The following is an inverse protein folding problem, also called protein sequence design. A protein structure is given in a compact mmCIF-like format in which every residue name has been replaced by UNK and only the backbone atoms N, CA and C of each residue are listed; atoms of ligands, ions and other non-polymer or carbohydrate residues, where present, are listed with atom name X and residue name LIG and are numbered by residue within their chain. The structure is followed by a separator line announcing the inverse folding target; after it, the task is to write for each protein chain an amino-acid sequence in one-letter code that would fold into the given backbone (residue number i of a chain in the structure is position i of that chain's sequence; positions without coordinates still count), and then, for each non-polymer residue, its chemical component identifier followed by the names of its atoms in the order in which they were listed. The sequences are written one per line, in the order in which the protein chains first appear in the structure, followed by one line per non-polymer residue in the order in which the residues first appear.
data_IF_328778634239
#
_entry.id   IF_328778634239
#
_cell.length_a   1.000
_cell.length_b   1.000
_cell.length_c   1.000
_cell.angle_alpha   90.00
_cell.angle_beta   90.00
_cell.angle_gamma   90.00
#
_symmetry.space_group_name_H-M   'P 1'
#
loop_
_entity.id
_entity.type
_entity.pdbx_description
1 polymer ?
#
# COMPACT_ATOMS: atom_id res chain seq x y z
N UNK A 1 37.50 -1.59 -10.30
CA UNK A 1 37.55 -2.39 -11.07
C UNK A 1 37.36 -4.18 -10.68
N UNK A 2 36.02 -4.49 -11.33
CA UNK A 2 35.17 -5.32 -11.33
C UNK A 2 36.24 -6.80 -11.27
N UNK A 3 36.03 -7.33 -10.02
CA UNK A 3 36.91 -8.86 -10.56
C UNK A 3 36.14 -9.33 -10.61
N UNK A 4 34.98 -10.10 -10.22
CA UNK A 4 34.49 -11.19 -11.02
C UNK A 4 32.74 -10.37 -11.10
N UNK A 5 31.79 -10.94 -12.21
CA UNK A 5 30.48 -10.92 -12.21
C UNK A 5 29.61 -11.78 -12.06
N UNK A 6 28.69 -12.57 -11.22
CA UNK A 6 27.92 -13.09 -11.09
C UNK A 6 26.61 -12.71 -11.58
N UNK A 7 25.74 -12.72 -12.25
CA UNK A 7 24.47 -13.17 -12.64
C UNK A 7 23.78 -14.02 -11.76
N UNK A 8 22.97 -13.38 -11.15
CA UNK A 8 21.89 -14.16 -10.60
C UNK A 8 20.17 -14.44 -11.56
N UNK A 9 19.87 -15.01 -12.23
CA UNK A 9 18.90 -15.01 -12.87
C UNK A 9 17.90 -15.38 -12.16
N UNK A 10 16.89 -14.92 -11.91
CA UNK A 10 15.63 -14.93 -10.96
C UNK A 10 15.07 -16.83 -11.13
N UNK A 11 15.00 -17.48 -9.89
CA UNK A 11 14.07 -18.52 -10.09
C UNK A 11 13.09 -18.09 -9.55
N UNK A 12 11.84 -18.16 -10.26
CA UNK A 12 10.41 -17.82 -9.93
C UNK A 12 10.06 -19.16 -9.30
N UNK A 13 10.04 -20.18 -9.22
CA UNK A 13 9.10 -21.09 -9.12
C UNK A 13 10.17 -22.32 -7.81
N UNK A 14 10.88 -21.95 -6.76
CA UNK A 14 11.24 -23.11 -6.07
C UNK A 14 10.64 -22.90 -4.20
N UNK A 15 10.69 -23.93 -3.76
CA UNK A 15 10.25 -24.07 -2.33
C UNK A 15 11.00 -23.17 -1.72
N UNK A 16 10.30 -22.68 -1.04
CA UNK A 16 11.26 -21.33 0.19
C UNK A 16 12.63 -21.68 0.80
N UNK A 17 12.77 -22.99 1.45
CA UNK A 17 13.84 -23.45 2.01
C UNK A 17 15.11 -23.64 1.24
N UNK A 18 14.67 -24.10 -0.14
CA UNK A 18 15.49 -24.69 -1.09
C UNK A 18 16.35 -23.23 -1.51
N UNK A 19 15.49 -22.37 -2.09
CA UNK A 19 15.62 -20.67 -2.26
C UNK A 19 16.43 -20.15 -0.77
N UNK A 20 16.56 -20.39 0.22
CA UNK A 20 17.71 -19.58 1.39
C UNK A 20 18.73 -20.36 0.98
N UNK A 21 18.72 -21.65 1.29
CA UNK A 21 20.07 -22.42 1.29
C UNK A 21 21.11 -22.01 -0.10
N UNK A 22 20.28 -21.63 -1.18
CA UNK A 22 20.84 -21.43 -2.60
C UNK A 22 21.53 -19.75 -2.17
N UNK A 23 20.91 -19.40 -1.47
CA UNK A 23 21.07 -17.65 -1.20
C UNK A 23 22.37 -17.63 -0.32
N UNK A 24 22.58 -18.32 0.87
CA UNK A 24 23.56 -18.29 1.94
C UNK A 24 24.90 -18.91 1.25
N UNK A 25 24.71 -20.47 0.24
CA UNK A 25 26.07 -20.47 -0.39
C UNK A 25 26.47 -19.43 -1.27
N UNK A 26 25.88 -18.58 -1.89
CA UNK A 26 26.02 -17.26 -2.79
C UNK A 26 27.05 -16.23 -2.09
N UNK A 27 25.79 -16.01 -0.98
CA UNK A 27 26.70 -15.16 0.29
C UNK A 27 28.03 -15.84 0.74
N UNK A 28 27.84 -16.64 1.08
CA UNK A 28 29.33 -17.37 1.72
C UNK A 28 30.48 -17.21 0.93
N UNK A 29 29.99 -17.66 -0.27
CA UNK A 29 31.07 -17.55 -1.44
C UNK A 29 31.84 -15.88 -1.56
N UNK A 30 30.61 -15.00 -1.67
CA UNK A 30 30.52 -13.55 -2.23
C UNK A 30 31.86 -12.98 -0.99
N UNK A 31 31.63 -13.39 0.70
CA UNK A 31 32.54 -13.15 1.40
C UNK A 31 33.81 -13.81 0.98
N UNK A 32 33.71 -15.01 0.86
CA UNK A 32 35.04 -15.88 1.67
C UNK A 32 36.20 -15.24 -0.31
N UNK A 33 35.19 -15.11 -1.18
CA UNK A 33 36.17 -14.97 -2.62
C UNK A 33 35.83 -13.62 -2.64
N UNK A 34 35.84 -12.99 -2.36
CA UNK A 34 35.58 -11.07 -2.45
C UNK A 34 34.96 -11.00 -3.75
N UNK A 35 34.06 -11.68 -4.18
CA UNK A 35 33.45 -11.83 -5.40
C UNK A 35 31.93 -10.35 -5.60
N UNK A 36 32.05 -9.81 -6.45
CA UNK A 36 30.94 -8.71 -6.96
C UNK A 36 29.96 -9.63 -7.46
N UNK A 37 28.19 -9.39 -6.89
CA UNK A 37 27.32 -9.82 -7.36
C UNK A 37 26.16 -8.98 -8.07
N UNK A 38 25.79 -9.06 -9.24
CA UNK A 38 24.79 -8.09 -9.95
C UNK A 38 23.34 -9.01 -9.72
N UNK A 39 22.54 -8.08 -8.93
CA UNK A 39 21.13 -9.01 -9.40
C UNK A 39 20.55 -7.66 -10.33
N UNK A 40 19.66 -9.11 -11.14
CA UNK A 40 18.73 -8.44 -12.35
C UNK A 40 17.80 -8.73 -12.42
N UNK A 41 16.95 -8.58 -13.50
CA UNK A 41 15.48 -8.46 -13.53
C UNK A 41 15.22 -8.75 -15.13
N UNK A 42 14.54 -9.22 -15.57
CA UNK A 42 13.60 -9.33 -17.02
C UNK A 42 12.99 -8.15 -17.47
N UNK A 43 12.57 -6.81 -16.83
CA UNK A 43 12.50 -5.66 -16.54
C UNK A 43 12.29 -4.75 -15.87
N UNK A 44 12.59 -3.33 -15.61
CA UNK A 44 12.92 -2.66 -14.60
C UNK A 44 13.79 -2.42 -13.55
N UNK A 45 13.55 -2.05 -12.03
CA UNK A 45 14.48 -2.22 -10.97
C UNK A 45 14.16 -3.69 -10.34
N UNK A 46 15.66 -4.45 -10.15
CA UNK A 46 14.84 -5.47 -9.09
C UNK A 46 14.48 -5.27 -8.10
N UNK A 47 14.03 -6.13 -7.27
CA UNK A 47 13.13 -6.31 -5.71
C UNK A 47 11.96 -5.19 -5.94
N UNK A 48 11.54 -4.41 -6.55
CA UNK A 48 10.70 -3.48 -6.96
C UNK A 48 8.95 -4.69 -7.43
N UNK A 49 8.45 -4.97 -7.26
CA UNK A 49 7.64 -6.13 -7.54
C UNK A 49 8.21 -7.01 -8.43
N UNK A 50 9.53 -7.41 -8.37
CA UNK A 50 10.13 -8.66 -8.85
C UNK A 50 10.93 -9.08 -7.56
N UNK A 51 11.34 -10.41 -7.85
CA UNK A 51 12.14 -10.98 -6.94
C UNK A 51 13.21 -10.68 -6.30
N UNK A 52 13.91 -10.50 -5.37
CA UNK A 52 15.33 -10.64 -4.80
C UNK A 52 15.18 -9.53 -3.93
N UNK A 53 14.20 -8.99 -3.14
CA UNK A 53 14.20 -8.38 -1.89
C UNK A 53 15.04 -9.45 -0.82
N UNK A 54 14.64 -10.54 -0.60
CA UNK A 54 15.43 -11.39 0.34
C UNK A 54 16.62 -11.86 0.01
N UNK A 55 17.57 -11.68 -1.03
CA UNK A 55 18.93 -11.72 -1.30
C UNK A 55 19.41 -10.46 -0.80
N UNK A 56 18.62 -9.16 -1.15
CA UNK A 56 19.28 -7.39 -0.26
C UNK A 56 18.88 -7.70 0.74
N UNK A 57 18.01 -8.30 1.31
CA UNK A 57 18.10 -8.40 3.01
C UNK A 57 18.90 -9.67 3.80
N UNK A 58 19.51 -9.98 3.33
CA UNK A 58 19.90 -11.16 3.52
C UNK A 58 21.88 -10.91 3.23
N UNK A 59 22.13 -10.28 2.53
CA UNK A 59 23.44 -9.18 2.17
C UNK A 59 23.50 -8.69 3.38
N UNK A 60 22.48 -7.48 3.39
CA UNK A 60 22.66 -6.73 4.29
C UNK A 60 23.14 -7.00 5.53
N UNK A 61 22.30 -7.94 6.15
CA UNK A 61 22.42 -8.51 7.30
C UNK A 61 23.89 -9.57 7.53
N UNK A 62 24.29 -9.77 6.61
CA UNK A 62 25.65 -10.34 6.71
C UNK A 62 27.23 -9.27 6.22
N UNK A 63 26.37 -7.89 6.28
CA UNK A 63 27.22 -6.99 6.74
C UNK A 63 27.75 -6.55 5.15
N UNK A 64 27.11 -7.29 3.31
CA UNK A 64 28.12 -7.29 1.96
C UNK A 64 27.05 -6.06 2.22
N UNK A 65 28.11 -4.66 1.30
CA UNK A 65 27.55 -3.54 0.67
C UNK A 65 26.96 -3.53 -0.63
N UNK A 66 25.37 -3.24 -0.32
CA UNK A 66 24.46 -3.26 -1.40
C UNK A 66 24.26 -2.13 -2.20
N UNK A 67 24.53 -2.17 -3.05
CA UNK A 67 24.64 -0.85 -4.24
C UNK A 67 23.84 -0.35 -4.56
N UNK A 68 22.89 0.06 -4.96
CA UNK A 68 21.58 0.47 -5.44
C UNK A 68 21.91 1.00 -7.07
N UNK A 69 21.56 0.56 -8.18
CA UNK A 69 22.08 1.44 -9.43
C UNK A 69 20.84 2.02 -10.21
N UNK A 70 20.50 3.19 -10.27
CA UNK A 70 19.39 3.63 -10.86
C UNK A 70 18.90 3.32 -11.98
N UNK A 71 18.00 3.12 -12.26
CA UNK A 71 17.41 2.61 -13.62
C UNK A 71 16.08 2.63 -14.07
N UNK A 72 15.36 2.16 -14.79
CA UNK A 72 13.97 1.99 -15.80
C UNK A 72 12.92 1.35 -14.17
N UNK A 73 12.45 2.37 -13.74
CA UNK A 73 10.91 2.34 -13.02
C UNK A 73 9.62 2.62 -13.17
N UNK A 74 8.70 1.15 -13.50
CA UNK A 74 7.50 1.91 -13.78
C UNK A 74 6.48 2.72 -13.05
N UNK A 75 6.93 2.92 -12.06
CA UNK A 75 6.00 3.61 -10.93
C UNK A 75 6.31 4.85 -11.19
N UNK A 76 7.97 5.08 -11.53
CA UNK A 76 8.16 6.37 -11.07
C UNK A 76 7.78 7.06 -12.72
N UNK A 77 8.01 6.62 -13.40
CA UNK A 77 7.46 7.29 -15.25
C UNK A 77 6.28 7.31 -15.18
N UNK A 78 5.46 6.27 -14.68
CA UNK A 78 3.93 6.60 -14.55
C UNK A 78 3.45 7.74 -14.22
N UNK A 79 3.89 7.93 -12.78
CA UNK A 79 3.95 9.46 -11.67
C UNK A 79 4.24 10.33 -12.40
N UNK A 80 5.28 10.32 -13.08
CA UNK A 80 6.12 11.70 -13.61
C UNK A 80 4.88 11.83 -15.17
N UNK A 81 4.18 10.84 -15.54
CA UNK A 81 3.52 10.97 -16.51
C UNK A 81 2.13 11.45 -16.36
N UNK A 82 1.40 11.31 -15.06
CA UNK A 82 0.22 10.92 -14.81
C UNK A 82 -0.61 12.80 -14.46
N UNK A 83 -0.17 12.99 -14.07
CA UNK A 83 -0.31 15.05 -14.16
C UNK A 83 -1.14 15.27 -12.82
N UNK A 84 -1.13 13.91 -11.90
CA UNK A 84 -2.13 14.50 -10.49
C UNK A 84 -0.78 14.50 -9.63
N UNK A 85 -1.11 15.35 -8.32
CA UNK A 85 -0.38 15.61 -7.53
C UNK A 85 0.07 14.46 -6.35
N UNK A 86 1.23 14.21 -7.04
CA UNK A 86 2.46 13.09 -6.46
C UNK A 86 3.04 13.37 -5.78
N UNK A 87 3.24 14.03 -4.64
CA UNK A 87 3.97 14.49 -3.25
C UNK A 87 3.97 13.27 -2.45
N UNK A 88 3.20 12.60 -2.00
CA UNK A 88 2.60 11.67 -1.80
C UNK A 88 1.59 10.68 -2.22
N UNK A 89 2.08 9.04 -2.55
CA UNK A 89 1.74 8.00 -3.47
C UNK A 89 1.91 6.64 -2.62
N UNK A 90 0.91 5.66 -2.91
CA UNK A 90 1.08 4.60 -2.36
C UNK A 90 1.09 3.42 -3.64
N UNK A 91 2.04 2.30 -3.67
CA UNK A 91 2.57 1.73 -4.48
C UNK A 91 2.05 0.56 -4.25
N UNK A 92 1.14 -0.23 -4.21
CA UNK A 92 0.48 -1.45 -4.40
C UNK A 92 0.31 -2.47 -5.12
N UNK A 93 1.22 -2.97 -6.10
CA UNK A 93 1.99 -3.80 -6.95
C UNK A 93 0.65 -4.16 -7.98
N UNK A 94 0.78 -5.60 -7.92
CA UNK A 94 -0.63 -6.44 -8.23
C UNK A 94 -1.77 -6.23 -7.33
N UNK A 95 -2.83 -5.97 -7.93
CA UNK A 95 -4.42 -6.46 -7.51
C UNK A 95 -4.66 -7.34 -7.41
N UNK A 96 -5.58 -7.91 -6.59
CA UNK A 96 -6.06 -9.20 -5.95
C UNK A 96 -6.87 -9.61 -7.00
N UNK A 97 -6.64 -10.70 -7.81
CA UNK A 97 -7.55 -11.53 -9.04
C UNK A 97 -9.05 -11.31 -8.78
N UNK A 98 -9.65 -11.98 -7.55
CA UNK A 98 -10.79 -12.17 -7.31
C UNK A 98 -11.50 -11.22 -7.26
N UNK A 99 -12.77 -10.92 -7.91
CA UNK A 99 -13.71 -9.80 -7.86
C UNK A 99 -14.12 -9.17 -6.25
N UNK A 100 -14.19 -9.87 -5.90
CA UNK A 100 -14.87 -9.68 -4.35
C UNK A 100 -13.45 -9.13 -3.67
N UNK A 101 -12.34 -9.55 -3.33
CA UNK A 101 -10.95 -9.03 -2.80
C UNK A 101 -10.45 -7.67 -3.59
N UNK A 102 -10.79 -7.65 -4.46
CA UNK A 102 -10.16 -6.46 -5.87
C UNK A 102 -11.30 -5.37 -5.02
N UNK A 103 -12.41 -5.19 -5.28
CA UNK A 103 -13.32 -4.44 -4.41
C UNK A 103 -13.29 -3.97 -3.34
N UNK A 104 -12.68 -5.36 -1.93
CA UNK A 104 -12.25 -4.51 -0.86
C UNK A 104 -11.49 -3.64 -0.41
N UNK A 105 -10.47 -4.54 -1.74
CA UNK A 105 -9.19 -3.50 -1.36
C UNK A 105 -8.85 -2.42 -2.17
N UNK A 106 -9.69 -1.99 -2.96
CA UNK A 106 -10.04 -0.78 -3.74
C UNK A 106 -10.48 0.01 -2.59
N UNK A 107 -11.85 -0.36 -2.32
CA UNK A 107 -12.81 0.24 -1.40
C UNK A 107 -11.46 0.86 0.21
N UNK A 108 -10.80 0.50 0.58
CA UNK A 108 -9.94 0.12 1.41
C UNK A 108 -8.19 1.71 1.28
N UNK A 109 -7.91 1.01 -0.12
CA UNK A 109 -6.95 2.20 -0.93
C UNK A 109 -7.64 3.35 -0.85
N UNK A 110 -8.78 3.76 -1.42
CA UNK A 110 -9.35 4.69 -1.43
C UNK A 110 -9.91 5.75 -0.17
N UNK A 111 -9.50 5.43 0.43
CA UNK A 111 -9.76 5.87 2.09
C UNK A 111 -8.36 6.17 2.57
N UNK A 112 -7.34 5.94 1.95
CA UNK A 112 -5.97 6.27 2.11
C UNK A 112 -4.91 6.96 1.77
N UNK A 113 -3.85 6.99 1.33
CA UNK A 113 -3.37 7.97 0.19
C UNK A 113 -3.87 8.34 -1.14
N UNK A 114 -4.51 9.65 -1.55
CA UNK A 114 -5.39 9.48 -2.99
C UNK A 114 -4.81 9.04 -3.78
N UNK A 115 -3.30 9.28 -3.94
CA UNK A 115 -2.52 8.81 -4.98
C UNK A 115 -2.03 7.30 -5.25
N UNK A 116 -2.47 6.71 -6.15
CA UNK A 116 -2.18 5.60 -6.16
C UNK A 116 -1.84 4.02 -7.32
N UNK A 117 -0.78 4.19 -6.82
CA UNK A 117 0.00 3.33 -8.26
C UNK A 117 -0.38 1.42 -8.28
N UNK A 118 -0.55 0.96 -9.35
CA UNK A 118 -0.77 -0.26 -9.37
C UNK A 118 0.00 -0.88 -10.72
N UNK A 119 0.57 -2.12 -10.69
CA UNK A 119 0.47 -2.61 -12.02
C UNK A 119 -0.84 -3.80 -12.44
N UNK A 120 -1.08 -3.69 -13.60
CA UNK A 120 -1.83 -5.20 -13.96
C UNK A 120 -1.67 -5.71 -15.27
N UNK A 121 -2.13 -6.80 -15.67
CA UNK A 121 -1.84 -7.69 -16.61
C UNK A 121 -3.28 -7.31 -17.92
N UNK A 122 -2.57 -7.01 -19.23
CA UNK A 122 -3.53 -6.98 -20.19
C UNK A 122 -4.80 -7.33 -20.08
N UNK A 123 -5.06 -8.72 -19.82
CA UNK A 123 -6.48 -9.73 -19.55
C UNK A 123 -7.04 -8.88 -18.71
N UNK A 124 -6.55 -8.19 -17.72
CA UNK A 124 -7.27 -7.61 -16.18
C UNK A 124 -7.24 -6.60 -16.35
N UNK A 125 -7.02 -5.38 -17.14
CA UNK A 125 -6.70 -3.85 -17.05
C UNK A 125 -8.14 -3.35 -17.15
N UNK A 126 -8.79 -3.98 -18.27
CA UNK A 126 -9.95 -3.55 -18.83
C UNK A 126 -11.44 -4.01 -17.39
N UNK A 127 -11.18 -4.93 -16.53
CA UNK A 127 -12.47 -5.53 -15.78
C UNK A 127 -12.14 -4.16 -14.65
N UNK A 128 -10.35 -3.54 -14.16
CA UNK A 128 -9.78 -3.18 -12.95
C UNK A 128 -10.47 -1.77 -13.34
N UNK A 129 -10.31 -1.53 -14.60
CA UNK A 129 -10.74 -0.41 -14.62
C UNK A 129 -12.48 -0.12 -14.84
N UNK A 130 -13.14 -1.28 -15.08
CA UNK A 130 -14.59 -1.03 -15.22
C UNK A 130 -15.16 -1.58 -13.62
N UNK A 131 -14.26 -1.68 -12.56
CA UNK A 131 -14.72 -1.83 -11.10
C UNK A 131 -14.64 -0.40 -10.77
N UNK A 132 -13.68 0.65 -10.94
CA UNK A 132 -13.16 1.86 -11.11
C UNK A 132 -14.22 2.70 -11.29
N UNK A 133 -14.73 2.60 -12.39
CA UNK A 133 -16.17 3.47 -13.31
C UNK A 133 -16.99 2.86 -12.33
N UNK A 134 -17.19 2.17 -11.89
CA UNK A 134 -18.65 1.34 -11.36
C UNK A 134 -18.85 2.02 -9.96
N UNK A 135 -17.73 2.00 -9.42
CA UNK A 135 -18.15 1.75 -7.62
C UNK A 135 -16.93 3.35 -6.95
N UNK A 136 -16.28 4.35 -7.78
CA UNK A 136 -15.44 5.47 -8.02
C UNK A 136 -15.65 6.31 -8.99
N UNK A 137 -16.60 7.05 -9.23
CA UNK A 137 -17.23 8.08 -10.50
C UNK A 137 -15.98 8.81 -10.63
N UNK A 138 -15.52 9.57 -9.37
CA UNK A 138 -15.02 10.63 -9.62
C UNK A 138 -13.87 10.54 -9.25
N UNK A 139 -12.98 8.94 -9.54
CA UNK A 139 -11.51 8.28 -9.28
C UNK A 139 -11.12 9.00 -10.99
N UNK A 140 -10.58 9.78 -10.97
CA UNK A 140 -9.20 9.72 -12.12
C UNK A 140 -8.06 8.91 -12.65
N UNK A 141 -7.93 8.14 -13.48
CA UNK A 141 -7.19 7.38 -14.03
C UNK A 141 -5.93 7.95 -15.40
N UNK A 142 -4.65 7.17 -14.83
CA UNK A 142 -4.00 7.82 -15.66
C UNK A 142 -3.38 5.89 -15.97
N UNK A 143 -3.75 5.36 -17.18
CA UNK A 143 -3.37 4.04 -17.57
C UNK A 143 -2.20 4.28 -18.37
N UNK A 144 -0.53 3.64 -18.12
CA UNK A 144 0.14 3.64 -18.89
C UNK A 144 0.28 2.08 -19.95
N UNK A 145 0.45 1.93 -20.70
CA UNK A 145 0.63 0.87 -21.50
C UNK A 145 2.04 0.60 -22.01
N UNK A 146 2.54 0.02 -22.20
CA UNK A 146 4.26 -0.26 -22.75
C UNK A 146 5.03 1.32 -22.41
N UNK A 147 5.21 1.68 -21.35
CA UNK A 147 5.59 2.50 -21.38
C UNK A 147 7.38 1.81 -21.91
N UNK A 148 8.14 3.20 -22.25
CA UNK A 148 9.52 3.36 -23.24
C UNK A 148 9.18 2.27 -23.95
N UNK A 149 8.32 1.74 -24.44
CA UNK A 149 8.74 0.61 -25.43
C UNK A 149 8.13 1.52 -26.73
N UNK A 150 8.07 0.65 -27.99
CA UNK A 150 7.44 1.32 -29.30
C UNK A 150 6.01 2.04 -29.34
N UNK A 151 4.98 1.12 -28.92
CA UNK A 151 3.52 1.16 -28.92
C UNK A 151 3.46 1.96 -27.54
N UNK A 152 4.23 2.42 -26.81
CA UNK A 152 3.70 3.04 -25.34
C UNK A 152 2.22 3.53 -25.71
N UNK A 153 1.89 3.74 -24.90
CA UNK A 153 0.12 4.38 -25.20
C UNK A 153 -0.26 5.28 -23.76
N UNK A 154 -0.78 6.55 -23.50
CA UNK A 154 -0.69 6.69 -22.03
C UNK A 154 -2.39 7.26 -22.39
N UNK A 155 -3.59 6.48 -21.61
CA UNK A 155 -4.83 7.11 -21.24
C UNK A 155 -5.46 7.53 -19.85
N UNK A 156 -5.71 9.05 -19.97
CA UNK A 156 -6.22 9.99 -18.80
C UNK A 156 -7.36 9.80 -18.98
N UNK A 157 -8.14 10.77 -17.57
CA UNK A 157 -9.27 10.95 -17.54
C UNK A 157 -10.06 10.25 -16.57
N UNK A 158 -11.56 10.60 -16.33
CA UNK A 158 -12.73 9.68 -15.16
C UNK A 158 -12.01 8.04 -15.78
N UNK A 159 -12.34 7.20 -14.52
CA UNK A 159 -12.49 5.49 -15.04
C UNK A 159 -13.14 5.06 -16.41
N UNK A 160 -15.02 5.96 -16.30
CA UNK A 160 -15.14 5.60 -17.34
C UNK A 160 -14.38 6.05 -18.57
N UNK A 161 -14.09 6.92 -18.78
CA UNK A 161 -13.25 7.63 -20.32
C UNK A 161 -12.28 6.58 -20.16
N UNK A 162 -11.41 6.21 -19.21
CA UNK A 162 -10.70 5.56 -19.65
C UNK A 162 -10.90 4.07 -20.47
N UNK A 163 -12.01 3.56 -19.55
CA UNK A 163 -12.56 2.74 -19.99
C UNK A 163 -12.79 2.48 -21.95
N UNK A 164 -13.42 3.73 -21.75
CA UNK A 164 -14.29 3.54 -23.09
C UNK A 164 -12.87 3.58 -24.00
N UNK A 165 -11.85 4.04 -23.97
CA UNK A 165 -10.66 4.15 -24.58
C UNK A 165 -9.93 2.91 -24.98
N UNK A 166 -9.41 2.05 -23.49
CA UNK A 166 -9.19 0.99 -23.67
C UNK A 166 -9.98 0.04 -24.68
N UNK A 167 -11.53 -0.04 -24.25
CA UNK A 167 -12.42 -1.28 -25.34
C UNK A 167 -12.49 -1.01 -26.50
N UNK A 168 -11.69 0.79 -26.97
CA UNK A 168 -11.88 1.61 -28.41
C UNK A 168 -10.35 0.33 -29.23
N UNK A 169 -9.73 0.36 -28.16
CA UNK A 169 -8.26 -0.46 -28.52
C UNK A 169 -7.93 -1.74 -28.69
N UNK A 170 -8.05 -2.60 -30.23
CA UNK A 170 -8.07 -4.19 -30.10
C UNK A 170 -6.98 -4.87 -29.81
N UNK A 171 -6.05 -4.24 -29.45
CA UNK A 171 -5.05 -4.57 -28.62
C UNK A 171 -4.31 -4.11 -27.37
N UNK A 172 -5.82 -3.83 -26.34
CA UNK A 172 -5.57 -3.70 -25.14
C UNK A 172 -5.22 -5.01 -24.09
N UNK A 173 -5.65 -6.25 -24.55
CA UNK A 173 -5.48 -7.24 -24.13
C UNK A 173 -3.55 -7.88 -24.48
N UNK A 174 -2.96 -6.79 -24.57
CA UNK A 174 -1.19 -7.22 -24.99
C UNK A 174 -0.43 -5.63 -24.38
N UNK A 175 0.43 -6.31 -24.46
CA UNK A 175 1.56 -5.25 -23.42
C UNK A 175 1.88 -5.28 -21.45
N UNK A 176 2.04 -4.70 -20.67
CA UNK A 176 2.49 -4.02 -19.81
C UNK A 176 1.58 -2.73 -19.11
N UNK A 177 0.95 -2.86 -18.01
CA UNK A 177 0.30 -1.55 -17.56
C UNK A 177 0.87 -1.40 -16.47
N UNK A 178 1.23 0.06 -16.21
CA UNK A 178 0.88 0.75 -14.73
C UNK A 178 0.15 1.62 -14.73
N UNK A 179 -0.94 1.76 -14.31
CA UNK A 179 -1.70 2.51 -13.59
C UNK A 179 -1.69 3.64 -12.40
N UNK A 180 -2.05 4.45 -12.45
CA UNK A 180 -1.96 5.65 -11.36
C UNK A 180 -3.85 6.08 -11.19
N UNK A 181 -4.34 5.75 -10.44
CA UNK A 181 -5.41 6.06 -9.50
C UNK A 181 -5.02 7.66 -8.82
N UNK A 182 -6.11 8.22 -8.69
CA UNK A 182 -6.36 9.67 -8.31
C UNK A 182 -7.59 9.78 -7.45
N UNK A 183 -8.02 9.42 -6.03
CA UNK A 183 -9.28 9.08 -5.43
C UNK A 183 -9.51 10.66 -4.24
N UNK A 184 -8.65 11.93 -4.69
CA UNK A 184 -8.79 12.90 -4.07
C UNK A 184 -10.00 13.40 -4.10
N UNK A 185 -11.13 13.50 -5.11
CA UNK A 185 -12.24 14.02 -5.50
C UNK A 185 -13.12 13.56 -5.05
N UNK A 186 -12.86 11.84 -4.76
CA UNK A 186 -13.85 10.58 -4.30
C UNK A 186 -13.96 11.27 -2.40
N UNK A 187 -12.32 11.68 -2.31
CA UNK A 187 -12.35 11.58 -1.02
C UNK A 187 -13.17 13.02 -0.45
N UNK A 188 -12.83 13.56 -0.96
CA UNK A 188 -13.56 15.42 -0.88
C UNK A 188 -15.42 15.44 -1.16
N UNK A 189 -15.35 14.52 -2.15
CA UNK A 189 -17.20 14.45 -1.66
C UNK A 189 -17.67 13.71 -0.68
N UNK A 190 -17.12 12.85 -0.21
CA UNK A 190 -17.34 12.37 1.14
C UNK A 190 -17.10 13.19 2.41
N UNK A 191 -17.68 13.84 2.56
CA UNK A 191 -17.49 14.66 4.20
C UNK A 191 -17.21 13.89 5.01
N UNK A 192 -16.35 14.07 5.63
CA UNK A 192 -15.61 13.05 6.79
C UNK A 192 -17.04 12.78 7.35
N UNK A 193 -17.13 11.71 6.88
CA UNK A 193 -17.77 10.60 8.04
C UNK A 193 -17.04 10.23 8.81
N UNK A 194 -17.40 11.33 10.06
CA UNK A 194 -16.96 11.09 11.30
C UNK A 194 -16.78 9.38 11.30
N UNK A 195 -15.69 8.71 11.39
CA UNK A 195 -16.02 7.09 11.67
C UNK A 195 -17.10 6.64 12.77
N UNK A 196 -17.99 5.82 12.25
CA UNK A 196 -18.60 5.47 13.56
C UNK A 196 -17.98 4.64 14.32
N UNK A 197 -17.86 6.14 15.56
CA UNK A 197 -16.91 5.74 16.78
C UNK A 197 -17.52 3.97 17.11
N UNK A 198 -16.06 3.30 16.52
CA UNK A 198 -16.38 2.05 17.60
C UNK A 198 -17.01 2.07 18.92
N UNK A 199 -18.36 1.78 19.25
CA UNK A 199 -18.81 2.15 20.38
C UNK A 199 -18.33 2.26 21.64
N UNK A 200 -17.58 3.44 21.92
CA UNK A 200 -16.93 3.77 22.84
C UNK A 200 -17.42 3.13 24.02
N UNK A 201 -16.56 2.41 24.71
CA UNK A 201 -17.29 1.70 25.89
C UNK A 201 -17.28 2.62 26.71
N UNK A 202 -18.36 2.93 27.88
CA UNK A 202 -17.77 3.50 28.49
C UNK A 202 -17.02 4.32 29.34
N UNK A 203 -16.02 3.62 29.26
CA UNK A 203 -14.25 3.86 29.71
C UNK A 203 -13.86 4.73 28.65
N UNK A 204 -13.97 4.20 27.50
CA UNK A 204 -12.84 5.02 26.29
C UNK A 204 -13.65 6.27 26.52
N UNK A 205 -14.99 6.82 26.41
CA UNK A 205 -15.52 8.21 26.22
C UNK A 205 -15.39 9.00 27.29
N UNK A 206 -15.13 7.93 28.59
CA UNK A 206 -15.02 8.99 30.02
C UNK A 206 -13.64 9.11 29.92
N UNK A 207 -12.30 8.64 29.53
CA UNK A 207 -11.01 9.18 29.21
C UNK A 207 -11.32 9.97 28.21
N UNK A 208 -11.69 9.81 27.22
CA UNK A 208 -11.66 11.05 26.33
C UNK A 208 -11.77 12.32 26.64
N UNK A 209 -13.13 12.06 27.34
CA UNK A 209 -13.79 13.83 27.86
C UNK A 209 -12.65 14.16 28.87
N UNK A 210 -11.99 13.71 29.83
CA UNK A 210 -10.97 13.68 30.93
C UNK A 210 -9.95 14.62 30.09
N UNK A 211 -9.53 13.81 28.45
CA UNK A 211 -7.94 14.41 28.20
C UNK A 211 -8.70 15.67 27.69
N UNK A 212 -10.04 16.05 27.19
CA UNK A 212 -10.14 17.55 26.78
C UNK A 212 -10.51 18.41 28.05
N UNK A 213 -10.58 17.94 29.26
CA UNK A 213 -10.53 18.40 30.57
C UNK A 213 -11.32 18.66 31.18
N UNK A 214 -12.66 17.56 31.07
CA UNK A 214 -13.49 17.56 31.60
C UNK A 214 -13.66 16.46 33.09
N UNK A 215 -14.36 16.50 34.37
CA UNK A 215 -14.38 15.91 35.21
C UNK A 215 -14.73 14.61 34.71
N UNK A 216 -14.55 13.18 35.43
CA UNK A 216 -14.72 12.24 34.86
C UNK A 216 -15.75 12.37 35.45
N UNK A 217 -16.86 13.19 36.56
CA UNK A 217 -18.23 12.74 36.88
C UNK A 217 -19.15 14.11 36.10
N UNK A 218 -18.56 14.45 35.23
CA UNK A 218 -19.32 15.31 33.95
C UNK A 218 -19.60 14.70 32.89
N UNK A 219 -18.60 13.87 32.49
CA UNK A 219 -17.72 12.71 31.39
C UNK A 219 -18.87 11.87 32.06
N UNK A 220 -19.33 11.07 33.19
CA UNK A 220 -20.28 10.42 33.38
C UNK A 220 -22.00 10.75 33.34
N UNK A 221 -22.47 12.38 33.39
CA UNK A 221 -23.20 12.47 33.65
C UNK A 221 -23.77 12.48 31.69
N UNK A 222 -23.01 12.83 31.54
CA UNK A 222 -23.62 13.36 30.32
C UNK A 222 -23.67 12.07 29.38
N UNK A 223 -22.81 11.21 29.61
CA UNK A 223 -22.78 9.72 28.39
C UNK A 223 -24.11 8.82 29.58
N UNK A 224 -24.98 9.00 30.79
CA UNK A 224 -25.78 8.81 30.86
C UNK A 224 -27.03 9.67 30.06
N UNK A 225 -26.46 10.99 29.85
CA UNK A 225 -28.15 12.14 29.40
C UNK A 225 -27.95 11.22 27.66
N UNK A 226 -27.05 10.58 27.15
CA UNK A 226 -27.25 10.19 26.07
C UNK A 226 -27.84 9.19 25.51
N UNK A 227 -28.35 8.62 26.86
CA UNK A 227 -28.64 7.10 27.18
C UNK A 227 -28.32 5.51 27.88
N UNK A 228 -27.13 5.78 27.59
CA UNK A 228 -26.09 4.85 28.72
C UNK A 228 -26.64 4.25 29.80
N UNK A 229 -26.73 3.14 29.79
CA UNK A 229 -26.95 2.86 31.52
C UNK A 229 -26.23 2.97 32.47
N UNK A 230 -27.00 3.36 33.75
CA UNK A 230 -26.24 4.28 34.55
C UNK A 230 -25.11 2.93 35.23
N UNK A 231 -25.70 1.79 35.35
CA UNK A 231 -24.93 1.27 36.19
C UNK A 231 -23.84 0.40 35.27
N UNK A 232 -23.26 1.02 33.97
CA UNK A 232 -22.44 0.44 33.18
C UNK A 232 -21.62 1.91 33.33
N UNK A 233 -22.19 3.03 33.23
CA UNK A 233 -21.59 4.01 33.60
C UNK A 233 -20.69 4.23 34.73
N UNK A 234 -21.51 3.97 35.73
CA UNK A 234 -20.60 3.69 37.68
C UNK A 234 -19.64 3.04 37.50
N UNK A 235 -19.41 1.37 36.81
CA UNK A 235 -18.25 1.07 36.43
C UNK A 235 -17.61 1.15 35.94
N UNK A 236 -17.71 1.64 34.73
CA UNK A 236 -16.44 2.50 33.88
C UNK A 236 -15.49 3.84 34.50
N UNK A 237 -16.36 4.62 35.49
CA UNK A 237 -16.37 5.20 35.85
C UNK A 237 -15.17 4.74 36.73
N UNK A 238 -15.28 4.02 37.94
CA UNK A 238 -14.90 3.61 38.70
C UNK A 238 -13.19 3.07 38.20
N UNK A 239 -13.32 2.20 37.06
CA UNK A 239 -12.63 1.37 36.28
C UNK A 239 -11.21 2.82 36.15
N UNK A 240 -12.01 3.24 35.47
CA UNK A 240 -10.79 4.96 34.86
C UNK A 240 -9.97 5.32 35.96
N UNK A 241 -10.93 5.56 36.76
CA UNK A 241 -10.20 5.95 38.33
C UNK A 241 -9.30 5.25 38.73
N UNK A 242 -9.21 3.94 38.99
CA UNK A 242 -8.27 2.66 39.19
C UNK A 242 -7.22 3.01 38.27
N UNK A 243 -7.45 2.93 37.01
CA UNK A 243 -6.45 3.08 36.12
C UNK A 243 -5.61 4.17 36.14
N UNK A 244 -5.91 5.27 36.41
CA UNK A 244 -5.94 6.70 36.43
C UNK A 244 -4.48 6.72 37.70
N UNK A 245 -4.92 5.86 38.28
CA UNK A 245 -4.14 5.58 40.44
C UNK A 245 -3.22 5.01 40.16
N UNK A 246 -2.87 3.93 39.45
CA UNK A 246 -2.14 2.79 39.35
C UNK A 246 -0.87 3.66 38.60
N UNK A 247 -1.45 4.35 37.52
CA UNK A 247 -0.11 5.23 35.97
C UNK A 247 0.62 5.74 36.91
N UNK A 248 -0.21 6.60 38.50
CA UNK A 248 0.49 8.04 38.69
C UNK A 248 1.41 7.30 40.10
N UNK A 249 1.19 6.20 40.56
CA UNK A 249 1.87 5.54 41.63
C UNK A 249 3.56 4.89 41.04
N UNK A 250 3.16 4.47 39.86
CA UNK A 250 4.23 3.88 38.93
C UNK A 250 5.81 5.19 38.72
N UNK A 251 5.24 6.19 39.08
CA UNK A 251 6.28 7.57 38.84
C UNK A 251 6.76 7.95 39.96
N UNK A 252 6.65 7.49 41.19
CA UNK A 252 7.27 7.50 42.41
C UNK A 252 7.85 6.60 42.87
#
# INVERSE_FOLDING_TARGET
MWHSVGILINPMKAECAAVADRLEGILSRMLEENIDVALTTDAGTPAVSDPGDLLVHEAARAGIEVIPIPGCCAVAAALSACGFSSREFAFYGFLPREKGDLRKKLENISRGIPVCVAYESPHRVTDLIAVLAERFADCEVCCCCDLTKLHEKIYRGSAAQVLEQLKANPKAEKGEYCLVFDFSRAQSAQEPQEKPAAPQSAEGYILTRMYEGAPAQEAAAELIAQGAKKNEVKRAAIAVKAWISQLTQEEE
#
